data_IF_836008052642
#
_entry.id   IF_836008052642
#
_cell.length_a   1.000
_cell.length_b   1.000
_cell.length_c   1.000
_cell.angle_alpha   90.00
_cell.angle_beta   90.00
_cell.angle_gamma   90.00
#
_symmetry.space_group_name_H-M   'P 1'
#
loop_
_entity.id
_entity.type
_entity.pdbx_description
1 polymer ?
#
# COMPACT_ATOMS: atom_id res chain seq x y z
N UNK A 1 7.22 8.05 -33.51
CA UNK A 1 7.66 6.98 -32.81
C UNK A 1 6.48 5.63 -32.75
N UNK A 2 6.55 4.75 -32.91
CA UNK A 2 5.84 3.41 -32.72
C UNK A 2 6.53 2.72 -31.67
N UNK A 3 5.97 2.47 -30.51
CA UNK A 3 6.08 1.84 -28.88
C UNK A 3 5.73 -0.03 -29.16
N UNK A 4 6.61 -0.75 -29.31
CA UNK A 4 6.45 -1.95 -29.14
C UNK A 4 6.40 -2.31 -28.30
N UNK A 5 5.86 -1.93 -26.88
CA UNK A 5 6.39 -2.92 -25.43
C UNK A 5 6.09 -4.24 -25.37
N UNK A 6 7.44 -5.13 -25.11
CA UNK A 6 7.29 -6.60 -25.01
C UNK A 6 7.14 -6.70 -23.54
N UNK A 7 6.25 -7.45 -23.43
CA UNK A 7 5.83 -8.08 -21.56
C UNK A 7 6.15 -9.48 -21.97
N UNK A 8 6.55 -10.00 -20.99
CA UNK A 8 6.32 -11.78 -19.96
C UNK A 8 5.24 -12.26 -20.61
N UNK A 9 4.51 -13.22 -20.89
CA UNK A 9 3.65 -14.00 -21.58
C UNK A 9 2.71 -13.95 -20.66
N UNK A 10 1.28 -13.41 -20.81
CA UNK A 10 0.44 -13.86 -20.06
C UNK A 10 -0.36 -15.22 -19.53
N UNK A 11 -0.65 -15.56 -18.38
CA UNK A 11 -1.20 -17.22 -18.09
C UNK A 11 -1.81 -17.77 -19.33
N UNK A 12 -1.74 -18.84 -19.39
CA UNK A 12 -2.35 -19.70 -20.38
C UNK A 12 -4.13 -19.21 -20.27
N UNK A 13 -4.66 -19.14 -21.48
CA UNK A 13 -5.90 -18.99 -21.49
C UNK A 13 -6.09 -17.85 -21.47
N UNK A 14 -5.49 -17.13 -20.58
CA UNK A 14 -6.00 -15.39 -20.36
C UNK A 14 -6.20 -14.89 -22.03
N UNK A 15 -7.50 -14.31 -22.07
CA UNK A 15 -8.38 -13.18 -23.23
C UNK A 15 -8.19 -12.21 -23.16
N UNK A 16 -7.95 -11.51 -21.85
CA UNK A 16 -7.81 -10.33 -22.18
C UNK A 16 -7.03 -10.01 -20.72
N UNK A 17 -6.24 -8.16 -20.90
CA UNK A 17 -5.53 -7.92 -19.67
C UNK A 17 -6.05 -6.66 -19.55
N UNK A 18 -5.65 -5.94 -18.24
CA UNK A 18 -5.16 -4.52 -18.14
C UNK A 18 -4.27 -4.04 -18.50
N UNK A 19 -3.74 -2.89 -18.98
CA UNK A 19 -2.95 -2.89 -19.19
C UNK A 19 -2.44 -0.99 -18.20
N UNK A 20 -1.42 -0.91 -17.26
CA UNK A 20 -1.36 -0.01 -16.50
C UNK A 20 -0.27 0.39 -17.50
N UNK A 21 -0.28 1.77 -17.66
CA UNK A 21 0.80 2.86 -18.40
C UNK A 21 1.15 4.18 -17.98
N UNK A 22 1.97 4.65 -17.15
CA UNK A 22 2.35 5.28 -16.60
C UNK A 22 2.31 6.63 -17.48
N UNK A 23 1.95 7.53 -17.01
CA UNK A 23 1.25 8.96 -17.41
C UNK A 23 -0.22 9.14 -18.21
N UNK A 24 -0.56 7.33 -18.46
CA UNK A 24 -2.00 7.29 -19.38
C UNK A 24 -2.51 6.70 -18.64
N UNK A 25 -2.77 6.03 -17.64
CA UNK A 25 -3.39 4.96 -16.83
C UNK A 25 -4.07 3.49 -17.22
N UNK A 26 -4.81 3.17 -16.61
CA UNK A 26 -5.33 1.47 -16.97
C UNK A 26 -6.18 1.53 -17.84
N UNK A 27 -5.70 0.33 -19.50
CA UNK A 27 -6.54 0.48 -20.37
C UNK A 27 -7.45 -0.84 -20.08
N UNK A 28 -8.40 -1.18 -19.59
CA UNK A 28 -8.85 -2.72 -19.10
C UNK A 28 -9.46 -3.45 -20.33
N UNK A 29 -9.12 -4.63 -20.52
CA UNK A 29 -10.17 -5.37 -21.31
C UNK A 29 -9.52 -5.31 -22.62
N UNK A 30 -7.90 -4.99 -22.73
CA UNK A 30 -6.83 -5.40 -24.06
C UNK A 30 -7.06 -6.72 -24.25
N UNK A 31 -7.27 -7.23 -25.65
CA UNK A 31 -7.79 -8.59 -25.80
C UNK A 31 -5.79 -8.99 -26.06
N UNK A 32 -6.11 -10.22 -25.42
CA UNK A 32 -5.46 -11.36 -25.97
C UNK A 32 -5.05 -12.01 -27.13
N UNK A 33 -4.73 -12.06 -28.00
CA UNK A 33 -4.51 -12.34 -29.54
C UNK A 33 -3.79 -13.16 -29.96
N UNK A 34 -4.20 -14.26 -30.61
CA UNK A 34 -2.42 -15.09 -31.33
C UNK A 34 -2.39 -14.20 -32.77
N UNK A 35 -0.77 -14.71 -32.74
CA UNK A 35 -0.20 -14.35 -33.56
C UNK A 35 -0.74 -13.94 -35.15
N UNK A 36 -1.68 -13.19 -35.38
CA UNK A 36 -2.37 -13.10 -36.92
C UNK A 36 -1.31 -12.05 -37.50
N UNK A 37 -1.65 -12.14 -39.12
CA UNK A 37 -0.63 -11.57 -40.09
C UNK A 37 -0.53 -10.16 -40.09
N UNK A 38 -1.30 -9.52 -39.06
CA UNK A 38 -1.38 -7.95 -38.74
C UNK A 38 -0.20 -7.65 -37.90
N UNK A 39 0.50 -7.86 -37.59
CA UNK A 39 1.77 -8.10 -36.70
C UNK A 39 3.02 -9.03 -36.89
N UNK A 40 3.81 -9.36 -37.40
CA UNK A 40 4.92 -10.09 -37.07
C UNK A 40 5.42 -9.91 -35.93
N UNK A 41 5.24 -10.77 -34.80
CA UNK A 41 5.39 -11.28 -33.49
C UNK A 41 7.36 -11.52 -33.26
N UNK A 42 7.61 -12.28 -34.50
CA UNK A 42 8.83 -12.87 -34.30
C UNK A 42 9.57 -11.93 -34.87
N UNK A 43 9.76 -11.42 -36.14
CA UNK A 43 10.44 -10.08 -36.20
C UNK A 43 10.61 -8.83 -35.32
N UNK A 44 9.17 -8.90 -34.56
CA UNK A 44 9.31 -8.12 -33.46
C UNK A 44 10.36 -7.76 -32.23
N UNK A 45 10.14 -9.61 -32.06
CA UNK A 45 11.12 -10.25 -31.02
C UNK A 45 12.61 -10.34 -31.63
N UNK A 46 12.52 -10.60 -32.64
CA UNK A 46 13.92 -10.76 -33.26
C UNK A 46 14.69 -9.15 -33.38
N UNK A 47 13.92 -8.71 -33.41
CA UNK A 47 14.12 -6.86 -33.45
C UNK A 47 14.27 -6.32 -32.07
N UNK A 48 14.16 -6.81 -31.22
CA UNK A 48 13.87 -6.55 -29.73
C UNK A 48 15.62 -6.78 -29.27
N UNK A 49 15.67 -6.16 -28.12
CA UNK A 49 16.75 -6.96 -27.01
C UNK A 49 16.45 -6.91 -25.56
N UNK A 50 15.19 -7.58 -25.18
CA UNK A 50 14.50 -7.49 -24.22
C UNK A 50 15.46 -7.88 -22.92
N UNK A 51 15.58 -6.42 -22.08
CA UNK A 51 15.86 -7.38 -20.59
C UNK A 51 15.47 -8.26 -20.07
N UNK A 52 15.55 -9.61 -20.05
CA UNK A 52 14.88 -10.43 -18.85
C UNK A 52 15.53 -10.86 -17.82
N UNK A 53 16.40 -10.27 -17.63
CA UNK A 53 16.87 -10.32 -15.97
C UNK A 53 15.36 -10.36 -15.04
N UNK A 54 14.90 -9.06 -15.09
CA UNK A 54 14.01 -8.98 -14.23
C UNK A 54 12.60 -9.15 -15.06
N UNK A 55 12.24 -10.34 -16.21
CA UNK A 55 11.04 -10.44 -16.46
C UNK A 55 10.29 -10.74 -15.28
N UNK A 56 9.07 -9.99 -15.59
CA UNK A 56 8.02 -10.54 -14.73
C UNK A 56 7.20 -12.00 -14.72
N UNK A 57 6.43 -12.63 -14.06
CA UNK A 57 5.31 -11.63 -13.43
C UNK A 57 5.96 -11.27 -11.72
N UNK A 58 5.62 -10.05 -11.20
CA UNK A 58 5.72 -9.43 -10.35
C UNK A 58 4.15 -9.36 -9.71
N UNK A 59 4.21 -10.10 -8.12
CA UNK A 59 2.73 -10.03 -7.59
C UNK A 59 2.69 -8.43 -6.98
N UNK A 60 1.13 -7.93 -7.16
CA UNK A 60 0.86 -6.66 -6.67
C UNK A 60 0.77 -7.22 -5.79
N UNK A 61 1.23 -5.73 -4.94
CA UNK A 61 1.32 -6.15 -3.04
C UNK A 61 0.55 -5.03 -2.69
N UNK A 62 -0.75 -5.24 -1.52
CA UNK A 62 -1.74 -4.72 -1.57
C UNK A 62 -1.35 -3.88 0.02
N UNK A 63 -1.39 -2.76 0.14
CA UNK A 63 -1.35 -2.38 1.79
C UNK A 63 -2.14 -1.70 2.24
N UNK A 64 -2.46 -2.05 3.48
CA UNK A 64 -3.99 -1.58 4.14
C UNK A 64 -4.01 -1.47 5.58
N UNK A 65 -4.28 -0.60 6.44
CA UNK A 65 -3.73 -0.28 7.71
C UNK A 65 -4.89 0.78 8.68
N UNK A 66 -4.66 0.60 9.93
CA UNK A 66 -5.24 1.83 10.43
C UNK A 66 -4.93 2.84 10.55
N UNK A 67 -4.93 4.36 10.42
CA UNK A 67 -4.56 5.33 9.69
C UNK A 67 -3.61 5.95 11.30
N UNK A 68 -4.16 5.41 12.38
CA UNK A 68 -3.27 5.53 13.76
C UNK A 68 -2.12 4.89 13.93
N UNK A 69 -1.70 4.08 12.81
CA UNK A 69 -0.86 2.82 12.76
C UNK A 69 -0.63 1.80 13.96
N UNK A 70 -2.35 1.56 14.62
CA UNK A 70 -2.40 0.18 15.38
C UNK A 70 -1.97 -0.94 14.61
N UNK A 71 -2.13 -1.04 13.76
CA UNK A 71 -2.10 -2.54 12.51
C UNK A 71 -2.15 -2.03 11.32
N UNK A 72 -1.34 -2.72 10.06
CA UNK A 72 -1.10 -2.87 9.14
C UNK A 72 -1.08 -4.37 8.50
N UNK A 73 -2.02 -4.77 7.46
CA UNK A 73 -1.63 -5.65 6.52
C UNK A 73 -1.12 -5.40 5.27
N UNK A 74 -0.22 -6.29 4.54
CA UNK A 74 0.38 -6.51 3.60
C UNK A 74 0.58 -7.65 2.79
N UNK A 75 -0.39 -7.40 1.58
CA UNK A 75 -0.96 -9.05 1.13
C UNK A 75 -0.13 -8.99 -0.12
N UNK A 76 0.58 -9.96 -0.64
CA UNK A 76 1.50 -10.40 -1.63
C UNK A 76 0.79 -11.57 -2.04
N UNK A 77 -0.26 -11.78 -2.21
CA UNK A 77 -0.91 -12.68 -3.00
C UNK A 77 -0.87 -14.44 -2.59
N UNK A 78 0.42 -14.96 -2.01
CA UNK A 78 0.87 -16.09 -1.33
C UNK A 78 1.11 -15.93 -0.26
N UNK A 79 1.04 -14.71 0.54
CA UNK A 79 1.05 -14.32 1.78
C UNK A 79 0.45 -13.05 2.61
N UNK A 80 0.05 -12.67 3.08
CA UNK A 80 -0.60 -11.91 4.24
C UNK A 80 -0.17 -11.81 5.69
N UNK A 81 0.76 -10.44 5.51
CA UNK A 81 1.67 -9.74 6.65
C UNK A 81 0.93 -9.02 7.25
N UNK A 82 0.10 -9.28 8.46
CA UNK A 82 -0.24 -8.52 9.50
C UNK A 82 0.60 -7.86 10.23
N UNK A 83 0.90 -6.34 10.81
CA UNK A 83 2.01 -5.86 11.58
C UNK A 83 1.16 -5.15 12.40
N UNK A 84 1.52 -5.09 13.64
CA UNK A 84 0.90 -4.55 15.18
C UNK A 84 2.06 -3.93 15.89
N UNK A 85 1.59 -2.57 15.52
CA UNK A 85 1.76 -1.70 17.02
C UNK A 85 2.07 -2.27 18.28
N UNK A 86 2.96 -2.63 19.08
CA UNK A 86 3.59 -2.39 20.32
C UNK A 86 3.08 -1.85 21.31
N UNK A 87 3.01 -0.55 20.79
CA UNK A 87 2.59 0.49 21.72
C UNK A 87 1.33 0.54 22.17
N UNK A 88 0.22 0.19 21.24
CA UNK A 88 -1.41 -0.47 21.21
C UNK A 88 -1.29 -1.93 21.78
N UNK A 89 -0.57 -2.91 21.24
CA UNK A 89 -1.08 -3.82 21.74
C UNK A 89 -0.65 -4.25 22.93
N UNK A 90 -0.05 -3.72 23.71
CA UNK A 90 0.91 -3.83 25.28
C UNK A 90 0.86 -2.93 26.15
N UNK A 91 0.52 -3.13 27.38
CA UNK A 91 1.53 -2.35 28.31
C UNK A 91 2.57 -1.65 27.79
N UNK A 92 3.26 -0.39 28.87
CA UNK A 92 4.01 -0.29 28.48
C UNK A 92 5.79 -1.09 29.16
N UNK A 93 6.65 -1.78 28.54
CA UNK A 93 8.16 -2.62 28.59
C UNK A 93 6.95 -3.59 28.80
N UNK A 94 6.01 -4.22 28.53
CA UNK A 94 5.14 -5.00 29.23
C UNK A 94 4.90 -6.20 28.09
N UNK A 95 4.57 -7.22 28.34
CA UNK A 95 3.77 -8.85 27.23
C UNK A 95 2.62 -8.43 27.75
N UNK A 96 2.10 -8.08 28.73
CA UNK A 96 0.67 -7.90 29.30
C UNK A 96 -0.52 -7.09 28.34
N UNK A 97 -1.20 -7.65 27.44
CA UNK A 97 -2.31 -7.21 26.74
C UNK A 97 -2.57 -6.16 27.00
N UNK A 98 -2.60 -5.14 26.25
CA UNK A 98 -3.59 -4.12 26.41
C UNK A 98 -5.51 -3.73 26.72
N UNK A 99 -6.10 -2.82 27.18
CA UNK A 99 -7.51 -2.97 26.72
C UNK A 99 -7.78 -3.10 24.91
N UNK A 100 -6.87 -2.51 24.37
CA UNK A 100 -7.20 -2.37 22.80
C UNK A 100 -6.78 -3.33 22.06
N UNK A 101 -5.90 -4.61 22.38
CA UNK A 101 -5.15 -5.39 22.04
C UNK A 101 -6.21 -6.43 21.14
N UNK A 102 -7.53 -6.53 21.52
CA UNK A 102 -8.64 -7.18 20.99
C UNK A 102 -8.96 -6.26 19.91
N UNK A 103 -9.21 -5.67 19.09
CA UNK A 103 -9.23 -4.23 18.47
C UNK A 103 -8.76 -4.71 17.25
N UNK A 104 -7.01 -4.38 18.08
CA UNK A 104 -6.36 -5.01 17.35
C UNK A 104 -5.43 -5.65 16.52
N UNK A 105 -6.24 -7.11 17.22
CA UNK A 105 -6.06 -8.02 16.58
C UNK A 105 -7.07 -8.96 15.68
N UNK A 106 -8.30 -7.96 15.56
CA UNK A 106 -9.36 -7.91 15.12
C UNK A 106 -9.08 -8.40 13.32
N UNK A 107 -7.79 -7.47 12.74
CA UNK A 107 -7.58 -7.29 11.74
C UNK A 107 -6.52 -8.74 11.57
N UNK A 108 -6.03 -9.18 12.45
CA UNK A 108 -5.24 -10.71 12.24
C UNK A 108 -5.86 -12.02 12.05
N UNK A 109 -7.80 -11.86 13.19
CA UNK A 109 -8.67 -12.82 12.74
C UNK A 109 -9.54 -12.54 11.35
N UNK A 110 -9.84 -11.42 10.69
CA UNK A 110 -10.40 -10.88 9.78
C UNK A 110 -9.19 -11.45 8.67
N UNK A 111 -8.23 -11.71 8.23
CA UNK A 111 -6.89 -12.16 7.47
C UNK A 111 -7.28 -13.82 7.73
N UNK A 112 -7.26 -14.26 8.71
CA UNK A 112 -7.40 -15.50 9.41
C UNK A 112 -8.78 -16.18 8.55
N UNK A 113 -9.60 -15.32 8.45
CA UNK A 113 -11.21 -15.59 8.19
C UNK A 113 -11.16 -15.94 6.69
N UNK A 114 -10.03 -14.84 5.70
CA UNK A 114 -9.90 -15.34 4.54
C UNK A 114 -9.35 -16.90 4.07
N UNK A 115 -8.87 -17.43 5.11
CA UNK A 115 -8.28 -18.82 4.15
C UNK A 115 -8.80 -19.47 5.31
N UNK A 116 -9.99 -20.40 5.72
CA UNK A 116 -10.53 -21.63 5.95
C UNK A 116 -9.68 -22.88 5.61
N UNK A 117 -8.80 -22.69 4.48
CA UNK A 117 -8.28 -24.10 4.82
C UNK A 117 -6.89 -24.46 5.32
N UNK A 118 -6.41 -23.04 6.30
CA UNK A 118 -5.34 -22.58 6.74
C UNK A 118 -4.00 -22.97 6.52
N UNK A 119 -3.37 -22.87 6.70
CA UNK A 119 -1.28 -23.15 6.60
C UNK A 119 -0.05 -22.43 7.45
N UNK A 120 0.64 -22.03 7.24
CA UNK A 120 1.85 -21.69 7.73
C UNK A 120 0.94 -20.14 8.60
N UNK A 121 1.40 -20.09 10.03
CA UNK A 121 1.53 -18.82 10.87
C UNK A 121 2.28 -18.49 11.82
N UNK A 122 2.93 -17.45 11.73
CA UNK A 122 4.09 -17.12 12.39
C UNK A 122 3.85 -16.12 12.69
N UNK A 123 4.22 -15.35 14.12
CA UNK A 123 4.20 -14.21 14.52
C UNK A 123 5.94 -14.07 15.28
N UNK A 124 5.95 -12.95 15.23
CA UNK A 124 7.53 -12.94 15.25
C UNK A 124 7.49 -11.35 15.95
N UNK A 125 7.92 -10.94 17.71
CA UNK A 125 8.10 -9.87 18.05
C UNK A 125 9.23 -9.66 18.08
N UNK A 126 9.27 -8.02 17.94
CA UNK A 126 10.39 -7.28 17.98
C UNK A 126 10.33 -6.01 18.83
N UNK A 127 11.82 -5.53 19.23
CA UNK A 127 11.57 -4.41 19.57
C UNK A 127 12.47 -2.90 19.20
N UNK A 128 12.59 -1.84 19.91
CA UNK A 128 13.90 -1.11 19.46
C UNK A 128 14.76 -1.32 19.95
N UNK A 129 15.95 -0.23 20.39
CA UNK A 129 17.66 -0.74 20.54
C UNK A 129 17.42 -0.05 22.43
N UNK A 130 16.20 0.29 22.83
CA UNK A 130 16.04 0.63 23.89
C UNK A 130 16.17 -0.66 25.27
N UNK A 131 17.35 -0.46 26.19
CA UNK A 131 17.67 -1.58 26.81
C UNK A 131 18.74 -2.69 26.43
N UNK A 132 19.15 -3.63 27.22
CA UNK A 132 20.34 -4.47 26.67
C UNK A 132 19.69 -6.38 25.59
N UNK A 133 20.18 -6.28 24.64
CA UNK A 133 20.18 -7.08 23.80
C UNK A 133 18.67 -8.61 24.24
N UNK A 134 19.61 -9.07 25.52
CA UNK A 134 18.69 -10.25 26.00
C UNK A 134 17.29 -9.60 26.85
N UNK A 135 17.21 -8.65 27.04
CA UNK A 135 15.91 -8.09 27.85
C UNK A 135 14.61 -7.87 26.72
N UNK A 136 15.68 -7.57 25.38
CA UNK A 136 14.56 -7.31 24.65
C UNK A 136 14.33 -8.55 23.29
N UNK A 137 15.46 -9.34 23.53
CA UNK A 137 14.99 -10.64 23.10
C UNK A 137 13.94 -11.43 24.00
N UNK A 138 14.05 -11.63 25.36
CA UNK A 138 12.93 -11.96 26.27
C UNK A 138 11.65 -11.51 25.99
N UNK A 139 11.24 -10.28 25.76
CA UNK A 139 10.36 -9.43 25.86
C UNK A 139 9.93 -9.52 24.52
N UNK A 140 10.39 -9.70 23.35
CA UNK A 140 9.73 -10.09 21.73
C UNK A 140 9.46 -11.45 22.19
N UNK A 141 9.70 -12.71 22.74
CA UNK A 141 9.68 -14.10 22.48
C UNK A 141 8.06 -13.69 23.46
N UNK A 142 8.24 -13.20 24.30
CA UNK A 142 6.47 -12.87 25.94
C UNK A 142 5.95 -12.37 24.57
N UNK A 143 6.31 -11.19 23.97
CA UNK A 143 4.70 -10.53 23.48
C UNK A 143 4.52 -11.38 22.28
N UNK A 144 5.29 -12.49 21.60
CA UNK A 144 4.96 -13.16 20.36
C UNK A 144 4.21 -14.54 20.55
N UNK A 145 4.55 -14.75 22.21
CA UNK A 145 2.98 -15.62 23.05
C UNK A 145 2.39 -14.86 23.24
N UNK A 146 2.25 -13.80 24.07
CA UNK A 146 1.15 -13.22 24.42
C UNK A 146 -0.49 -12.86 23.06
N UNK A 147 0.20 -12.68 22.19
CA UNK A 147 -0.31 -12.87 20.56
C UNK A 147 -0.81 -13.41 19.96
N UNK A 148 -0.17 -14.94 20.50
CA UNK A 148 -0.62 -16.33 19.84
C UNK A 148 -1.84 -17.15 21.16
N UNK A 149 -1.44 -16.73 21.72
CA UNK A 149 -1.88 -17.51 23.44
C UNK A 149 -3.81 -16.59 22.59
N UNK A 150 -4.01 -15.23 22.62
CA UNK A 150 -4.62 -14.53 22.58
C UNK A 150 -5.47 -15.34 20.91
N UNK A 151 -4.48 -14.69 19.89
CA UNK A 151 -5.40 -15.65 18.32
C UNK A 151 -5.97 -17.11 18.83
N UNK A 152 -5.58 -17.73 19.72
CA UNK A 152 -6.06 -19.14 19.12
C UNK A 152 -7.70 -19.31 20.69
N UNK A 153 -7.82 -17.91 21.23
CA UNK A 153 -8.92 -17.68 21.83
C UNK A 153 -10.20 -17.29 21.28
N UNK A 154 -9.46 -16.58 20.08
CA UNK A 154 -9.90 -15.79 18.83
C UNK A 154 -10.88 -16.25 17.92
N UNK A 155 -9.88 -17.35 17.45
CA UNK A 155 -9.73 -17.25 16.18
C UNK A 155 -9.66 -19.10 16.21
N UNK A 156 -10.34 -20.23 15.05
CA UNK A 156 -10.06 -21.44 14.91
C UNK A 156 -8.84 -21.36 14.57
N UNK A 157 -8.00 -22.01 15.02
CA UNK A 157 -6.44 -22.04 14.49
C UNK A 157 -6.20 -23.68 14.13
N UNK A 158 -6.97 -24.56 14.34
CA UNK A 158 -6.74 -26.17 14.18
C UNK A 158 -6.19 -26.44 12.30
N UNK A 159 -6.50 -25.46 11.53
CA UNK A 159 -5.60 -25.48 10.44
C UNK A 159 -4.40 -24.77 9.77
N UNK A 160 -4.01 -24.24 11.22
CA UNK A 160 -2.58 -23.33 10.67
C UNK A 160 -1.77 -24.07 11.83
N UNK A 161 -0.43 -23.89 11.31
CA UNK A 161 0.56 -24.81 11.93
C UNK A 161 1.46 -23.11 12.39
N UNK A 162 1.36 -22.89 13.70
CA UNK A 162 1.73 -21.94 14.02
C UNK A 162 3.03 -21.76 15.17
N UNK A 163 4.00 -20.42 15.11
CA UNK A 163 5.09 -20.90 15.35
C UNK A 163 5.34 -19.39 16.06
N UNK A 164 5.84 -19.34 16.78
CA UNK A 164 6.06 -17.84 17.76
C UNK A 164 7.60 -17.90 17.94
N UNK A 165 8.29 -16.48 17.57
CA UNK A 165 9.34 -16.50 17.81
C UNK A 165 9.63 -14.84 18.34
N UNK A 166 10.77 -14.74 19.04
CA UNK A 166 11.36 -12.83 19.41
C UNK A 166 12.86 -13.15 18.92
N UNK A 167 12.89 -11.75 18.10
CA UNK A 167 14.06 -11.21 17.57
C UNK A 167 14.14 -10.01 18.15
N UNK A 168 14.20 -9.40 19.73
CA UNK A 168 14.70 -8.22 19.84
C UNK A 168 14.66 -7.33 19.37
N UNK A 169 16.14 -6.38 19.37
CA UNK A 169 16.51 -5.62 18.01
C UNK A 169 17.40 -5.72 17.26
N UNK A 170 17.07 -7.20 16.95
CA UNK A 170 18.16 -7.58 16.37
C UNK A 170 17.61 -6.92 14.30
N UNK A 171 16.55 -7.09 14.15
CA UNK A 171 16.21 -6.89 12.76
C UNK A 171 15.11 -5.98 12.80
N UNK A 172 15.91 -4.49 13.25
CA UNK A 172 14.76 -3.45 12.56
C UNK A 172 14.22 -2.80 11.84
N UNK A 173 13.07 -3.20 11.10
CA UNK A 173 12.53 -1.90 9.98
C UNK A 173 12.92 -0.82 9.85
N UNK A 174 13.01 0.36 10.65
CA UNK A 174 13.87 1.29 10.26
C UNK A 174 15.13 1.33 11.17
N UNK A 175 15.96 2.79 11.12
CA UNK A 175 17.16 3.10 11.76
C UNK A 175 16.65 3.56 13.32
N UNK A 176 17.15 2.92 14.29
CA UNK A 176 16.36 3.56 15.34
C UNK A 176 17.33 4.77 16.06
N UNK A 177 17.19 5.81 14.90
CA UNK A 177 18.09 7.03 15.30
C UNK A 177 16.32 8.02 15.68
N UNK A 178 15.59 7.73 15.95
CA UNK A 178 14.77 8.63 16.35
C UNK A 178 13.68 8.16 17.10
N UNK A 179 12.38 9.02 18.04
CA UNK A 179 11.71 7.96 18.86
C UNK A 179 10.28 7.48 17.83
N UNK A 180 9.94 8.21 16.83
CA UNK A 180 9.29 7.96 15.41
C UNK A 180 9.79 6.72 15.31
N UNK A 181 10.80 6.25 14.68
CA UNK A 181 11.76 5.12 14.34
C UNK A 181 11.38 3.98 15.13
N UNK A 182 11.63 4.30 16.40
CA UNK A 182 11.71 3.45 17.59
C UNK A 182 10.29 2.74 17.62
N UNK A 183 9.05 3.44 17.29
CA UNK A 183 8.14 3.35 17.62
C UNK A 183 7.67 2.41 16.36
N UNK A 184 7.83 2.58 15.03
CA UNK A 184 7.69 1.81 14.17
C UNK A 184 8.47 0.59 14.31
N UNK A 185 9.56 0.41 15.13
CA UNK A 185 10.68 -1.55 15.14
C UNK A 185 9.88 -1.59 16.31
N UNK A 186 9.28 -1.21 17.40
CA UNK A 186 8.26 -1.89 18.41
C UNK A 186 7.34 -2.79 17.72
N UNK A 187 7.24 -3.42 17.54
CA UNK A 187 6.48 -3.83 16.58
C UNK A 187 5.91 -5.81 17.16
N UNK A 188 4.81 -6.55 16.54
CA UNK A 188 4.63 -7.89 16.33
C UNK A 188 4.28 -7.94 14.95
N UNK A 189 5.01 -8.69 13.97
CA UNK A 189 4.56 -9.21 12.67
C UNK A 189 4.15 -10.85 12.91
N UNK A 190 2.65 -10.60 12.23
CA UNK A 190 2.21 -12.15 11.80
C UNK A 190 1.94 -12.48 10.30
N UNK A 191 2.77 -13.40 10.36
CA UNK A 191 2.99 -14.22 8.82
C UNK A 191 1.75 -14.73 8.50
N UNK A 192 0.89 -14.67 7.75
CA UNK A 192 -0.14 -15.91 6.99
C UNK A 192 0.20 -16.51 5.79
N UNK A 193 1.18 -17.80 5.73
CA UNK A 193 1.37 -18.27 4.67
C UNK A 193 0.00 -19.31 4.09
N UNK A 194 -0.88 -19.09 3.18
CA UNK A 194 -2.61 -20.12 3.01
C UNK A 194 -2.12 -21.23 2.45
N UNK A 195 -2.25 -22.45 2.57
CA UNK A 195 -2.14 -23.79 2.16
C UNK A 195 -3.09 -23.50 0.86
N UNK A 196 -4.12 -22.58 0.23
CA UNK A 196 -4.42 -22.33 -0.56
C UNK A 196 -4.65 -20.67 -0.70
N UNK A 197 -4.01 -19.89 -1.19
CA UNK A 197 -4.06 -18.77 -1.34
C UNK A 197 -5.13 -18.07 -2.19
N UNK A 198 -5.47 -18.96 -3.13
CA UNK A 198 -6.66 -18.24 -3.88
C UNK A 198 -8.09 -18.02 -2.95
N UNK A 199 -8.47 -18.90 -1.96
CA UNK A 199 -9.56 -18.57 -1.43
C UNK A 199 -9.57 -16.61 -0.63
N UNK A 200 -8.09 -16.12 -0.57
CA UNK A 200 -8.24 -14.71 -0.21
C UNK A 200 -8.63 -13.63 -1.19
N UNK A 201 -8.41 -14.05 -2.44
CA UNK A 201 -8.18 -13.10 -3.69
C UNK A 201 -9.59 -12.00 -3.92
N UNK A 202 -10.43 -12.42 -3.76
CA UNK A 202 -11.94 -11.99 -3.88
C UNK A 202 -11.87 -10.74 -2.36
N UNK A 203 -11.60 -11.35 -1.53
CA UNK A 203 -12.13 -10.58 -0.12
C UNK A 203 -11.41 -9.59 0.34
N UNK A 204 -11.84 -8.51 0.37
CA UNK A 204 -11.16 -7.16 1.03
C UNK A 204 -10.25 -6.81 2.30
N UNK A 205 -9.33 -6.66 2.49
CA UNK A 205 -8.49 -6.77 3.78
C UNK A 205 -9.15 -5.33 4.46
N UNK A 206 -9.85 -5.64 5.65
CA UNK A 206 -10.63 -4.83 6.43
C UNK A 206 -9.80 -4.44 7.78
N UNK A 207 -9.68 -3.05 7.90
CA UNK A 207 -8.70 -2.92 8.94
C UNK A 207 -9.74 -1.98 10.16
N UNK A 208 -10.49 -2.42 11.07
CA UNK A 208 -11.10 -1.46 11.74
C UNK A 208 -12.00 -0.69 11.96
N UNK A 209 -12.92 -0.28 12.73
CA UNK A 209 -14.49 0.66 12.52
C UNK A 209 -13.84 1.87 13.63
N UNK A 210 -12.82 2.51 12.94
CA UNK A 210 -12.21 4.00 13.70
C UNK A 210 -13.08 5.35 13.20
N UNK A 211 -13.01 6.16 13.60
CA UNK A 211 -13.34 7.52 13.25
C UNK A 211 -12.62 8.22 11.75
N UNK A 212 -12.70 8.16 10.84
CA UNK A 212 -11.92 8.98 9.26
C UNK A 212 -10.95 10.12 10.34
N UNK A 213 -9.69 10.02 10.18
CA UNK A 213 -8.70 11.37 10.52
C UNK A 213 -8.95 12.50 10.19
N UNK A 214 -8.50 13.67 10.96
CA UNK A 214 -8.91 14.35 10.68
C UNK A 214 -7.73 14.95 9.01
N UNK A 215 -8.38 15.91 8.08
CA UNK A 215 -7.86 16.60 6.71
C UNK A 215 -6.25 17.05 7.64
N UNK A 216 -5.21 16.93 7.03
CA UNK A 216 -4.00 17.48 7.07
C UNK A 216 -3.89 19.09 6.29
N UNK A 217 -4.93 19.11 4.87
CA UNK A 217 -4.91 20.56 4.33
C UNK A 217 -6.39 20.22 3.94
N UNK A 218 -6.64 21.42 2.70
CA UNK A 218 -7.56 21.82 2.49
C UNK A 218 -8.43 20.55 1.94
N UNK A 219 -9.69 20.50 1.86
CA UNK A 219 -10.79 19.52 1.37
C UNK A 219 -11.66 20.31 0.56
N UNK A 220 -11.74 19.31 -0.60
CA UNK A 220 -13.06 19.80 -2.06
C UNK A 220 -13.95 18.41 -1.62
N UNK A 221 -14.43 18.32 -2.87
CA UNK A 221 -15.46 17.72 -3.67
C UNK A 221 -13.98 16.79 -4.40
N UNK A 222 -14.42 15.57 -5.19
CA UNK A 222 -13.69 14.46 -6.13
C UNK A 222 -13.85 16.12 -7.04
N UNK A 223 -14.46 15.93 -7.69
CA UNK A 223 -15.40 16.78 -9.43
C UNK A 223 -14.78 18.10 -9.07
N UNK A 224 -15.09 18.68 -8.06
CA UNK A 224 -14.77 19.83 -7.81
C UNK A 224 -13.00 20.05 -7.43
N UNK A 225 -12.08 19.12 -7.11
CA UNK A 225 -11.20 18.86 -6.41
C UNK A 225 -11.21 20.63 -5.22
N UNK A 226 -9.39 20.67 -5.32
CA UNK A 226 -9.25 21.76 -4.15
C UNK A 226 -7.52 22.74 -4.30
N UNK A 227 -7.61 23.93 -4.27
CA UNK A 227 -7.04 24.84 -4.38
C UNK A 227 -5.60 24.25 -3.19
N UNK A 228 -4.12 23.53 -3.27
CA UNK A 228 -3.01 23.48 -2.31
C UNK A 228 -2.16 24.60 -2.80
N UNK A 229 -1.16 24.43 -1.77
CA UNK A 229 0.11 26.00 -1.76
C UNK A 229 1.10 24.69 -1.85
N UNK A 230 1.80 24.70 -2.83
CA UNK A 230 3.09 24.00 -2.63
C UNK A 230 4.26 24.92 -3.29
N UNK A 231 5.12 25.23 -2.01
CA UNK A 231 6.31 26.40 -2.30
C UNK A 231 5.80 27.43 -2.77
N UNK A 232 5.19 27.99 -2.08
CA UNK A 232 4.63 29.32 -2.41
C UNK A 232 4.07 29.04 -4.15
N UNK A 233 3.41 28.09 -4.74
CA UNK A 233 2.71 27.92 -5.76
C UNK A 233 1.76 27.66 -5.48
N UNK A 234 0.27 27.77 -6.57
CA UNK A 234 -1.08 27.22 -6.42
C UNK A 234 -0.97 26.02 -7.28
N UNK A 235 -1.38 25.11 -6.98
CA UNK A 235 -1.99 23.67 -7.04
C UNK A 235 -3.24 23.41 -7.41
N UNK A 236 -4.04 23.06 -8.06
CA UNK A 236 -5.46 22.64 -8.50
C UNK A 236 -5.28 20.84 -8.13
N UNK A 237 -5.82 19.96 -7.60
CA UNK A 237 -5.95 18.63 -7.81
C UNK A 237 -7.65 18.44 -7.64
N UNK A 238 -7.47 17.60 -8.66
CA UNK A 238 -8.80 17.09 -8.17
C UNK A 238 -9.04 15.31 -8.83
N UNK A 239 -10.13 14.82 -8.63
CA UNK A 239 -10.03 13.22 -9.17
C UNK A 239 -11.72 12.87 -9.01
N UNK A 240 -12.22 12.81 -10.70
CA UNK A 240 -13.23 12.73 -10.75
C UNK A 240 -14.17 11.79 -10.23
N UNK A 241 -13.98 10.85 -10.76
CA UNK A 241 -14.35 9.45 -10.62
C UNK A 241 -13.15 7.90 -10.48
N UNK A 242 -13.01 6.90 -9.43
CA UNK A 242 -12.38 5.56 -9.62
C UNK A 242 -13.16 4.74 -10.17
N UNK A 243 -12.17 3.75 -11.14
CA UNK A 243 -13.29 2.81 -11.74
C UNK A 243 -12.59 1.42 -11.16
N UNK A 244 -13.39 0.92 -11.05
CA UNK A 244 -13.05 -0.96 -10.17
C UNK A 244 -13.12 -1.49 -11.05
N UNK A 245 -11.86 -2.16 -11.63
CA UNK A 245 -11.40 -3.29 -12.29
C UNK A 245 -10.48 -4.29 -11.71
N UNK A 246 -11.29 -5.85 -12.28
CA UNK A 246 -10.89 -7.08 -11.57
C UNK A 246 -10.06 -6.87 -9.94
N UNK A 247 -11.27 -6.41 -8.91
CA UNK A 247 -10.79 -6.34 -7.79
C UNK A 247 -9.93 -5.56 -7.39
N UNK A 248 -9.27 -4.31 -7.96
CA UNK A 248 -8.89 -3.23 -7.90
C UNK A 248 -9.45 -1.79 -8.63
N UNK A 249 -9.18 -0.99 -7.70
CA UNK A 249 -9.59 0.58 -7.84
C UNK A 249 -8.63 1.76 -8.62
N UNK A 250 -8.85 1.94 -9.98
CA UNK A 250 -7.93 2.93 -10.81
C UNK A 250 -8.62 4.55 -11.07
N UNK A 251 -7.54 4.56 -9.87
CA UNK A 251 -7.77 6.92 -10.20
C UNK A 251 -7.09 6.86 -11.29
N UNK A 252 -7.55 8.40 -11.55
CA UNK A 252 -6.38 9.19 -11.93
C UNK A 252 -6.95 10.79 -11.57
N UNK A 253 -5.63 10.89 -10.73
CA UNK A 253 -5.48 12.62 -10.09
C UNK A 253 -4.99 13.45 -10.78
N UNK A 254 -5.85 14.53 -10.98
CA UNK A 254 -5.51 15.62 -12.16
C UNK A 254 -4.81 16.60 -11.89
N UNK A 255 -3.52 17.22 -11.99
CA UNK A 255 -2.86 18.08 -11.60
C UNK A 255 -2.93 19.22 -12.33
N UNK A 256 -3.45 20.61 -11.57
CA UNK A 256 -3.39 21.64 -12.81
C UNK A 256 -2.96 23.07 -12.08
N UNK A 257 -2.20 23.61 -12.65
CA UNK A 257 -1.69 25.27 -11.89
C UNK A 257 -2.11 26.91 -12.74
N UNK A 258 -2.21 27.68 -12.61
CA UNK A 258 -2.81 28.86 -13.08
C UNK A 258 -0.93 29.38 -12.92
N UNK A 259 -0.05 29.13 -12.52
CA UNK A 259 1.27 29.18 -12.56
C UNK A 259 2.32 29.49 -13.86
N UNK A 260 2.48 30.67 -14.44
CA UNK A 260 3.38 30.65 -15.68
C UNK A 260 4.29 29.98 -15.98
N UNK A 261 5.36 29.75 -14.28
CA UNK A 261 6.76 29.16 -14.54
C UNK A 261 6.43 27.58 -13.84
N UNK A 262 4.94 27.36 -14.27
CA UNK A 262 5.00 25.77 -14.00
C UNK A 262 4.75 25.41 -12.12
N UNK A 263 4.85 24.36 -11.51
CA UNK A 263 5.01 23.64 -10.34
C UNK A 263 5.85 23.01 -10.56
N UNK A 264 6.85 22.88 -10.02
CA UNK A 264 8.02 21.59 -9.59
C UNK A 264 8.22 20.72 -8.71
N UNK A 265 8.46 19.48 -8.93
CA UNK A 265 7.76 18.44 -7.54
C UNK A 265 9.21 18.36 -7.09
N UNK A 266 9.36 18.78 -5.45
CA UNK A 266 10.55 18.10 -5.08
C UNK A 266 10.64 16.31 -4.55
N UNK A 267 11.57 15.74 -4.48
CA UNK A 267 11.24 14.38 -3.94
C UNK A 267 10.52 14.04 -2.58
N UNK A 268 10.32 14.87 -1.68
CA UNK A 268 9.32 14.96 -0.72
C UNK A 268 8.06 15.74 -1.11
N UNK A 269 7.10 16.02 -2.35
CA UNK A 269 6.71 16.40 -2.24
C UNK A 269 4.84 15.43 -1.93
N UNK A 270 5.27 14.31 -2.60
CA UNK A 270 4.49 12.96 -2.17
C UNK A 270 4.91 12.04 -0.98
N UNK A 271 5.60 12.58 0.20
CA UNK A 271 6.04 11.58 1.36
C UNK A 271 5.23 12.00 2.16
N UNK A 272 5.01 10.67 2.71
CA UNK A 272 3.99 10.12 3.64
C UNK A 272 4.45 10.38 5.06
N UNK A 273 3.52 10.24 6.18
CA UNK A 273 4.46 10.74 7.48
C UNK A 273 5.20 9.29 8.15
N UNK A 274 6.36 9.30 8.58
CA UNK A 274 6.93 7.93 9.06
C UNK A 274 7.05 6.81 9.45
N UNK A 275 5.56 6.58 9.84
CA UNK A 275 4.92 5.28 10.08
C UNK A 275 4.73 4.92 8.19
N UNK A 276 4.21 5.27 7.83
CA UNK A 276 4.21 4.89 6.13
C UNK A 276 4.76 4.66 5.95
N UNK A 277 5.86 6.13 5.94
CA UNK A 277 7.29 5.76 4.91
C UNK A 277 8.25 4.21 4.68
N UNK A 278 7.79 3.72 6.39
CA UNK A 278 8.50 2.41 6.71
C UNK A 278 8.13 1.47 5.90
N UNK A 279 6.74 0.99 5.56
CA UNK A 279 6.58 0.28 4.33
C UNK A 279 6.76 0.35 2.87
N UNK A 280 7.65 1.34 2.48
CA UNK A 280 7.76 2.02 1.09
C UNK A 280 9.14 1.67 0.92
N UNK A 281 9.83 1.01 -0.10
CA UNK A 281 11.27 0.95 -0.26
C UNK A 281 11.61 2.43 -0.35
N UNK A 282 11.61 2.56 -2.17
CA UNK A 282 12.45 4.29 -2.27
C UNK A 282 10.87 5.05 -2.75
N UNK A 283 11.04 6.34 -1.97
CA UNK A 283 9.97 6.80 -2.10
C UNK A 283 10.28 7.88 -3.21
N UNK A 284 11.28 7.24 -3.39
CA UNK A 284 11.89 9.12 -4.31
C UNK A 284 10.97 9.36 -5.72
N UNK A 285 10.50 10.63 -5.41
CA UNK A 285 9.47 11.47 -6.78
C UNK A 285 8.13 10.45 -6.78
N UNK A 286 7.97 9.31 -6.49
CA UNK A 286 6.77 8.38 -7.26
C UNK A 286 5.75 9.32 -6.45
N UNK A 287 4.32 9.04 -6.55
CA UNK A 287 3.27 10.01 -5.51
C UNK A 287 2.31 8.87 -4.95
N UNK A 288 3.45 8.58 -4.21
CA UNK A 288 2.74 7.35 -3.18
C UNK A 288 2.15 7.44 -1.55
N UNK A 289 1.78 9.26 -1.81
CA UNK A 289 1.05 9.76 -1.02
C UNK A 289 -0.29 9.66 -1.34
N UNK A 290 -0.59 8.97 -2.46
CA UNK A 290 -2.22 9.05 -3.05
C UNK A 290 -3.17 8.28 -2.63
N UNK A 291 -3.23 7.87 -1.17
CA UNK A 291 -4.07 7.19 -0.16
C UNK A 291 -5.59 7.37 -0.42
N UNK A 292 -6.63 5.69 -0.07
CA UNK A 292 -8.14 6.09 0.00
C UNK A 292 -8.28 6.19 1.43
N UNK A 293 -8.91 6.57 2.26
CA UNK A 293 -9.92 6.55 3.40
C UNK A 293 -11.03 5.46 3.15
N UNK A 294 -11.97 4.95 3.98
CA UNK A 294 -12.85 4.10 4.60
C UNK A 294 -13.00 4.22 5.81
N UNK A 295 -13.22 4.68 6.53
CA UNK A 295 -13.47 5.13 8.30
C UNK A 295 -11.89 5.76 8.37
N UNK A 296 -11.21 4.91 9.68
CA UNK A 296 -10.10 4.98 9.72
C UNK A 296 -9.11 4.26 9.32
N UNK A 297 -10.02 3.51 7.94
CA UNK A 297 -8.91 2.50 6.97
C UNK A 297 -8.18 3.04 6.18
N UNK A 298 -6.78 3.18 5.97
CA UNK A 298 -6.36 3.69 4.73
C UNK A 298 -5.48 2.86 4.10
N UNK A 299 -5.83 2.71 2.79
CA UNK A 299 -5.26 2.03 1.65
C UNK A 299 -4.28 2.85 1.05
N UNK A 300 -3.01 2.50 0.78
CA UNK A 300 -1.82 2.88 0.01
C UNK A 300 -2.15 2.26 -1.50
N UNK A 301 -1.68 2.82 -2.18
CA UNK A 301 -1.54 2.36 -3.64
C UNK A 301 -0.68 0.87 -3.72
N UNK A 302 -1.16 0.74 -4.64
CA UNK A 302 -0.51 -0.82 -4.88
C UNK A 302 0.34 -0.73 -4.76
N UNK A 303 2.06 -1.77 -4.86
CA UNK A 303 3.00 -2.29 -4.94
C UNK A 303 3.80 -3.50 -6.06
N UNK A 304 4.68 -3.15 -6.15
CA UNK A 304 5.03 -4.19 -7.34
C UNK A 304 6.96 -4.54 -6.67
N UNK A 305 7.41 -5.54 -6.58
CA UNK A 305 8.61 -5.40 -5.79
C UNK A 305 9.32 -5.62 -7.34
N UNK A 306 10.77 -4.90 -7.80
CA UNK A 306 11.45 -5.18 -8.28
C UNK A 306 13.18 -4.77 -8.17
N UNK A 307 14.01 -5.71 -8.28
CA UNK A 307 15.10 -5.99 -8.00
C UNK A 307 15.31 -5.78 -6.45
N UNK A 308 14.54 -6.29 -5.72
CA UNK A 308 14.37 -6.02 -4.31
C UNK A 308 13.92 -4.76 -3.97
N UNK A 309 13.35 -3.96 -4.78
CA UNK A 309 12.83 -2.50 -4.07
C UNK A 309 11.26 -2.66 -4.80
N UNK A 310 10.68 -1.77 -4.04
CA UNK A 310 9.17 -1.76 -3.35
C UNK A 310 8.76 -0.50 -3.96
N UNK A 311 7.93 -0.49 -5.69
CA UNK A 311 7.61 0.39 -5.95
C UNK A 311 6.45 0.39 -6.24
N UNK A 312 5.55 1.48 -6.12
CA UNK A 312 4.11 2.15 -6.27
C UNK A 312 3.57 2.13 -7.46
N UNK A 313 2.81 1.30 -7.73
CA UNK A 313 1.81 1.50 -9.37
C UNK A 313 1.26 2.68 -9.74
N UNK A 314 2.22 3.72 -10.19
CA UNK A 314 1.91 5.25 -9.84
C UNK A 314 2.90 5.87 -11.29
N UNK A 315 2.87 6.71 -11.55
CA UNK A 315 4.26 7.42 -11.81
C UNK A 315 5.40 7.55 -10.97
N UNK A 316 6.35 6.81 -11.44
CA UNK A 316 7.54 6.65 -10.81
C UNK A 316 8.75 7.97 -10.81
N UNK A 317 8.38 8.88 -11.59
CA UNK A 317 8.36 10.33 -11.52
C UNK A 317 7.08 10.81 -11.78
N UNK A 318 7.24 11.80 -10.75
CA UNK A 318 6.24 13.15 -11.44
C UNK A 318 6.94 14.43 -12.60
N UNK A 319 5.90 14.67 -13.15
CA UNK A 319 6.59 15.74 -14.17
C UNK A 319 5.74 16.86 -13.37
N UNK A 320 6.60 18.05 -13.98
CA UNK A 320 6.24 19.29 -13.70
C UNK A 320 4.79 19.29 -14.25
N UNK A 321 4.23 20.22 -13.48
CA UNK A 321 2.63 21.06 -14.08
C UNK A 321 3.14 22.34 -15.00
N UNK A 322 3.30 22.26 -15.86
CA UNK A 322 4.43 23.15 -17.06
C UNK A 322 3.10 24.50 -17.31
N UNK A 323 1.74 24.71 -16.01
CA UNK A 323 1.17 26.18 -16.31
C UNK A 323 -0.41 25.50 -16.53
N UNK A 324 -1.22 26.57 -17.12
CA UNK A 324 -2.30 27.15 -16.88
C UNK A 324 -2.90 25.80 -18.39
N UNK A 325 -2.13 25.44 -19.36
CA UNK A 325 -3.18 24.82 -20.74
C UNK A 325 -2.34 23.71 -20.08
N UNK A 326 -1.24 22.62 -19.13
CA UNK A 326 -0.52 21.91 -19.58
C UNK A 326 -1.33 20.92 -18.33
N UNK A 327 -2.34 20.80 -17.82
CA UNK A 327 -2.08 19.77 -16.69
C UNK A 327 -1.90 18.49 -16.81
N UNK A 328 -1.08 17.70 -15.43
CA UNK A 328 -0.34 16.26 -15.12
C UNK A 328 -1.66 15.27 -14.55
N UNK A 329 -1.80 14.43 -15.85
CA UNK A 329 -2.21 13.07 -14.83
C UNK A 329 -1.54 11.98 -13.93
N UNK A 330 -2.08 11.77 -13.27
CA UNK A 330 -1.07 11.21 -11.96
C UNK A 330 -2.09 9.82 -11.89
N UNK A 331 -1.79 8.37 -12.50
CA UNK A 331 -2.73 7.79 -12.85
C UNK A 331 -2.05 6.62 -11.43
N UNK A 332 -2.90 5.91 -10.58
CA UNK A 332 -3.15 5.18 -9.21
C UNK A 332 -3.61 4.34 -9.18
N UNK A 333 -3.41 2.60 -8.50
CA UNK A 333 -4.02 1.82 -8.25
C UNK A 333 -3.77 1.25 -7.32
N UNK A 334 -5.09 1.35 -6.64
CA UNK A 334 -5.18 0.63 -4.92
C UNK A 334 -5.94 -0.77 -5.02
N UNK A 335 -5.86 -1.22 -3.52
CA UNK A 335 -6.90 -1.97 -3.57
C UNK A 335 -8.59 -2.12 -3.33
N UNK A 336 -9.47 -2.44 -3.52
CA UNK A 336 -10.30 -2.10 -3.63
C UNK A 336 -10.74 -2.43 -2.34
N UNK A 337 -11.79 -1.11 -1.73
CA UNK A 337 -12.50 -0.96 -0.76
C UNK A 337 -14.07 -1.29 -0.48
N UNK A 338 -14.05 -1.80 -1.71
CA UNK A 338 -15.15 -2.73 -1.23
C UNK A 338 -16.95 -1.28 -1.71
N UNK A 339 -16.05 -0.11 -1.56
CA UNK A 339 -16.85 0.63 -1.02
C UNK A 339 -17.54 1.82 -2.78
N UNK A 340 -18.74 2.18 -2.81
CA UNK A 340 -19.38 2.52 -3.86
C UNK A 340 -19.21 4.34 -4.21
N UNK A 341 -18.12 4.72 -2.94
CA UNK A 341 -17.97 6.14 -2.85
C UNK A 341 -16.42 5.85 -1.82
N UNK A 342 -15.24 6.56 -2.88
CA UNK A 342 -14.22 6.93 -1.91
C UNK A 342 -13.34 8.19 -1.34
N UNK A 343 -12.60 8.51 -0.61
CA UNK A 343 -12.12 9.45 0.01
C UNK A 343 -10.41 9.13 -0.41
N UNK A 344 -9.72 10.38 -1.35
CA UNK A 344 -8.67 10.79 -1.61
C UNK A 344 -8.29 11.43 -0.42
N UNK A 345 -6.88 11.32 0.34
CA UNK A 345 -6.23 11.20 1.35
C UNK A 345 -4.85 11.62 1.51
N UNK A 346 -4.02 12.86 1.24
CA UNK A 346 -2.94 13.32 0.97
C UNK A 346 -2.41 13.59 2.31
N UNK A 347 -2.04 12.66 3.63
CA UNK A 347 -1.58 13.39 4.79
C UNK A 347 -0.71 14.60 5.26
N UNK A 348 0.34 14.56 3.95
CA UNK A 348 1.36 14.90 3.99
C UNK A 348 2.31 14.32 4.75
N UNK A 349 3.52 14.88 5.00
CA UNK A 349 5.07 14.07 5.98
C UNK A 349 4.72 14.16 7.27
N UNK A 350 3.36 14.66 8.12
CA UNK A 350 3.54 15.21 9.82
C UNK A 350 4.98 15.88 9.66
N UNK A 351 5.52 16.37 9.30
CA UNK A 351 6.46 17.64 9.54
C UNK A 351 6.12 18.89 8.91
N UNK A 352 6.87 19.87 8.70
CA UNK A 352 7.15 21.06 7.85
C UNK A 352 7.03 21.00 6.61
N UNK A 353 6.09 21.89 6.04
CA UNK A 353 4.79 21.94 4.91
C UNK A 353 5.62 22.10 3.51
N UNK A 354 6.34 20.90 3.18
CA UNK A 354 7.02 20.76 1.78
C UNK A 354 6.37 19.54 1.63
N UNK A 355 5.68 18.67 2.21
CA UNK A 355 4.78 17.84 1.96
C UNK A 355 3.37 18.47 1.07
N UNK A 356 2.85 17.68 0.21
CA UNK A 356 1.24 18.40 -0.15
C UNK A 356 0.55 17.20 0.67
N UNK A 357 -0.47 18.29 1.21
CA UNK A 357 -1.42 17.63 2.06
C UNK A 357 -3.05 18.15 1.85
N UNK A 358 -3.42 17.05 1.29
CA UNK A 358 -5.04 17.62 0.72
C UNK A 358 -6.01 16.24 1.20
N UNK A 359 -7.67 16.28 1.08
CA UNK A 359 -8.78 15.83 0.73
C UNK A 359 -9.39 16.16 0.10
N UNK A 360 -9.63 15.26 -0.68
CA UNK A 360 -11.04 14.63 -1.99
C UNK A 360 -11.96 13.88 -1.44
N UNK A 361 -13.19 14.20 -1.03
CA UNK A 361 -14.23 13.51 -0.77
C UNK A 361 -15.42 13.11 -2.16
N UNK A 362 -16.07 12.27 -1.75
CA UNK A 362 -17.32 12.29 -2.43
C UNK A 362 -16.93 11.87 -3.72
N UNK A 363 -16.07 10.66 -3.94
CA UNK A 363 -15.58 10.36 -4.85
C UNK A 363 -15.96 9.07 -5.57
N UNK A 364 -16.89 8.81 -6.49
CA UNK A 364 -18.09 7.90 -7.43
C UNK A 364 -16.53 6.62 -7.77
N UNK A 365 -17.07 5.48 -7.26
CA UNK A 365 -16.80 4.59 -7.88
C UNK A 365 -17.25 3.89 -9.19
N UNK A 366 -16.79 3.59 -10.38
CA UNK A 366 -17.45 3.27 -11.49
C UNK A 366 -16.90 1.92 -11.82
N UNK A 367 -17.65 1.00 -12.15
CA UNK A 367 -17.02 -0.49 -12.87
C UNK A 367 -17.00 -0.11 -14.59
N UNK A 368 -15.76 -0.92 -14.80
CA UNK A 368 -14.94 -0.56 -15.49
C UNK A 368 -15.42 -1.21 -17.27
#
# INVERSE_FOLDING_TARGET
MVLNPLFAAVPEGAREVALFLPHFGVIPGVPVVGSTDVFDVGAALAASSPDLEDAGPFPLRALVGSDDGSSATEDEGDSTTVVLSSDVTFASDSAELSADADGVLASVTAALGRFPSGGGLAVTGHTDDVDSDAHNQELSERRAQAVGDRLGQLADLSGWQVSLAGKGESEPRVPNDSDENRAVNRRVEVVLTPSEPAEGEDEPVIVGSGEMPKPAGPVGTGAQGVDVTYKGKTLHVSMDQVQRVDGYLVGRVLLSSKEKDGVFFGVDAFHMPPLWQSYWGSTDSSACSLSLLSGNTRYLPMQVSIDGGLWAVTNARMQPVGGPDAPVLVPVVWPDTGQDTVTLDLPGNGKDKEAIALRLTDIPVVEA
#
